data_IF_944822802708
#
_entry.id   IF_944822802708
#
_cell.length_a   1.000
_cell.length_b   1.000
_cell.length_c   1.000
_cell.angle_alpha   90.00
_cell.angle_beta   90.00
_cell.angle_gamma   90.00
#
_symmetry.space_group_name_H-M   'P 1'
#
loop_
_entity.id
_entity.type
_entity.pdbx_description
1 polymer ?
#
# COMPACT_ATOMS: atom_id res chain seq x y z
N UNK A 1 16.02 4.59 -1.57
CA UNK A 1 16.19 3.74 -0.26
C UNK A 1 16.09 4.73 0.65
N UNK A 2 17.00 5.76 1.18
CA UNK A 2 17.44 6.81 2.42
C UNK A 2 16.32 7.29 2.91
N UNK A 3 15.25 7.63 1.68
CA UNK A 3 14.11 8.82 1.45
C UNK A 3 13.10 8.26 2.50
N UNK A 4 12.70 6.57 2.00
CA UNK A 4 11.44 6.02 2.56
C UNK A 4 11.80 5.40 4.25
N UNK A 5 13.49 5.11 4.27
CA UNK A 5 13.71 4.18 4.90
C UNK A 5 13.37 5.29 6.34
N UNK A 6 13.33 6.77 6.12
CA UNK A 6 13.36 7.10 7.48
C UNK A 6 11.65 7.61 8.07
N UNK A 7 11.03 7.12 7.21
CA UNK A 7 9.25 7.05 7.66
C UNK A 7 8.65 5.65 7.68
N UNK A 8 8.51 5.21 9.07
CA UNK A 8 7.41 3.78 9.07
C UNK A 8 6.08 3.79 8.22
N UNK A 9 6.22 2.73 7.70
CA UNK A 9 5.23 2.04 6.57
C UNK A 9 5.33 2.98 5.34
N UNK A 10 6.72 3.91 4.69
CA UNK A 10 6.84 4.08 3.46
C UNK A 10 7.68 2.93 2.80
N UNK A 11 7.62 2.57 1.68
CA UNK A 11 8.91 2.08 0.68
C UNK A 11 8.67 3.01 -0.28
N UNK A 12 9.94 2.84 -1.37
CA UNK A 12 10.53 3.62 -2.34
C UNK A 12 11.04 2.72 -3.22
N UNK A 13 10.68 2.03 -4.67
CA UNK A 13 10.99 1.38 -5.63
C UNK A 13 11.27 2.04 -6.65
N UNK A 14 12.87 1.66 -7.53
CA UNK A 14 12.57 1.94 -8.41
C UNK A 14 12.73 0.14 -9.35
N UNK A 15 11.40 0.30 -10.14
CA UNK A 15 11.02 -0.96 -11.04
C UNK A 15 11.52 -1.35 -12.06
N UNK A 16 11.65 0.03 -12.92
CA UNK A 16 12.01 0.17 -14.48
C UNK A 16 13.05 1.16 -14.58
N UNK A 17 13.77 0.90 -15.43
CA UNK A 17 15.11 1.45 -15.68
C UNK A 17 15.58 1.45 -17.36
N UNK A 18 15.63 2.33 -18.27
CA UNK A 18 16.27 1.90 -19.22
C UNK A 18 17.25 3.12 -19.63
N UNK A 19 18.05 2.34 -20.53
CA UNK A 19 19.27 3.26 -20.97
C UNK A 19 19.43 3.65 -21.99
N UNK A 20 19.50 4.56 -22.57
CA UNK A 20 20.29 4.84 -24.39
C UNK A 20 21.56 5.32 -24.73
N UNK A 21 22.00 4.96 -25.52
CA UNK A 21 21.90 3.89 -26.10
C UNK A 21 21.66 2.55 -26.01
N UNK A 22 22.06 2.10 -24.67
CA UNK A 22 22.29 0.74 -23.89
C UNK A 22 23.61 0.01 -24.13
N UNK A 23 24.57 0.15 -25.38
CA UNK A 23 25.57 -0.41 -25.82
C UNK A 23 26.86 -0.48 -24.91
N UNK A 24 27.59 -1.42 -24.78
CA UNK A 24 27.98 -2.18 -23.75
C UNK A 24 29.59 -1.19 -23.86
N UNK A 25 30.04 0.02 -25.11
CA UNK A 25 31.09 0.68 -25.45
C UNK A 25 30.80 1.98 -25.55
N UNK A 26 29.63 2.65 -25.29
CA UNK A 26 29.06 3.92 -25.44
C UNK A 26 28.39 4.55 -24.20
N UNK A 27 29.08 5.98 -24.10
CA UNK A 27 28.51 6.32 -22.63
C UNK A 27 26.99 6.64 -22.92
N UNK A 28 26.39 6.34 -21.56
CA UNK A 28 24.65 6.69 -22.07
C UNK A 28 24.02 7.73 -22.08
N UNK A 29 23.78 8.26 -23.13
CA UNK A 29 23.06 9.61 -23.23
C UNK A 29 21.64 10.20 -22.31
N UNK A 30 20.99 9.19 -22.47
CA UNK A 30 20.07 9.45 -21.13
C UNK A 30 19.72 8.28 -20.08
N UNK A 31 18.91 8.16 -19.21
CA UNK A 31 18.61 7.04 -18.64
C UNK A 31 17.33 7.46 -17.90
N UNK A 32 16.12 6.46 -18.59
CA UNK A 32 14.56 6.71 -17.93
C UNK A 32 14.31 5.75 -17.19
N UNK A 33 13.96 6.13 -15.86
CA UNK A 33 13.49 4.94 -14.66
C UNK A 33 12.57 5.55 -13.75
N UNK A 34 11.26 4.31 -13.49
CA UNK A 34 10.28 5.09 -13.08
C UNK A 34 10.35 4.69 -11.39
N UNK A 35 9.87 5.74 -10.46
CA UNK A 35 9.83 5.31 -8.67
C UNK A 35 8.77 5.32 -8.28
N UNK A 36 8.08 4.32 -8.29
CA UNK A 36 6.77 3.97 -6.87
C UNK A 36 7.58 4.22 -5.62
N UNK A 37 6.65 5.26 -4.78
CA UNK A 37 6.05 5.41 -3.58
C UNK A 37 5.55 5.27 -2.79
N UNK A 38 4.94 4.34 -1.83
CA UNK A 38 3.90 3.80 -0.98
C UNK A 38 4.19 4.51 0.17
N UNK A 39 2.75 4.99 1.32
CA UNK A 39 2.54 4.78 2.17
C UNK A 39 1.56 4.53 2.33
N UNK A 40 1.42 4.11 4.25
CA UNK A 40 0.37 3.97 5.09
C UNK A 40 -0.78 5.12 4.84
N UNK A 41 -0.20 6.65 5.37
CA UNK A 41 -0.70 7.71 5.25
C UNK A 41 0.09 8.33 4.22
N UNK A 42 -0.66 9.15 3.37
CA UNK A 42 -0.82 10.57 1.97
C UNK A 42 0.33 11.79 2.56
N UNK A 43 0.22 11.78 3.82
CA UNK A 43 1.44 12.84 4.50
C UNK A 43 3.08 12.80 4.60
N UNK A 44 2.92 11.03 5.11
CA UNK A 44 4.34 10.31 4.52
C UNK A 44 4.61 9.76 3.07
N UNK A 45 4.14 9.84 2.47
CA UNK A 45 4.13 9.92 0.85
C UNK A 45 4.83 11.12 0.21
N UNK A 46 3.79 12.35 0.77
CA UNK A 46 3.98 13.77 0.00
C UNK A 46 5.61 13.97 0.82
N UNK A 47 5.47 13.95 2.22
CA UNK A 47 6.74 14.57 2.58
C UNK A 47 8.51 13.63 1.90
N UNK A 48 7.82 12.25 1.78
CA UNK A 48 9.00 11.80 0.84
C UNK A 48 9.08 11.87 -0.54
N UNK A 49 8.15 12.64 -1.25
CA UNK A 49 8.26 13.28 -2.58
C UNK A 49 8.88 14.42 -2.56
N UNK A 50 8.44 15.52 -1.33
CA UNK A 50 9.19 16.53 -1.37
C UNK A 50 10.48 16.35 -0.56
N UNK A 51 11.25 15.60 0.00
CA UNK A 51 12.84 15.65 0.43
C UNK A 51 13.53 15.06 -1.13
N UNK A 52 12.83 13.93 -2.11
CA UNK A 52 12.93 13.01 -3.26
C UNK A 52 13.18 13.86 -4.17
N UNK A 53 12.49 15.25 -4.72
CA UNK A 53 12.82 15.88 -6.05
C UNK A 53 14.22 17.12 -5.61
N UNK A 54 14.13 17.85 -4.54
CA UNK A 54 15.51 18.40 -4.50
C UNK A 54 16.77 17.58 -4.53
N UNK A 55 17.09 16.45 -4.00
CA UNK A 55 17.84 15.66 -4.02
C UNK A 55 18.07 14.89 -5.76
N UNK A 56 16.74 14.89 -6.41
CA UNK A 56 17.01 14.85 -8.20
C UNK A 56 17.52 15.29 -8.28
N UNK A 57 17.48 16.90 -8.57
CA UNK A 57 17.46 18.28 -8.60
C UNK A 57 19.06 18.59 -8.47
N UNK A 58 18.89 18.40 -7.34
CA UNK A 58 20.69 18.17 -6.82
C UNK A 58 21.65 17.47 -7.61
N UNK A 59 21.23 16.34 -7.69
CA UNK A 59 22.25 15.48 -8.67
C UNK A 59 22.06 15.43 -10.07
N UNK A 60 21.10 15.95 -10.85
CA UNK A 60 21.14 16.37 -12.01
C UNK A 60 22.25 17.29 -12.12
N UNK A 61 22.28 19.03 -10.89
CA UNK A 61 22.32 19.95 -11.53
C UNK A 61 24.67 19.34 -11.58
N UNK A 62 24.68 18.50 -10.44
CA UNK A 62 25.76 18.00 -10.06
C UNK A 62 27.06 16.94 -11.03
N UNK A 63 26.11 16.28 -12.20
CA UNK A 63 26.14 15.74 -12.93
C UNK A 63 26.09 16.73 -14.79
N UNK A 64 25.51 17.33 -14.49
CA UNK A 64 25.41 18.45 -15.74
C UNK A 64 24.35 17.59 -16.57
N UNK A 65 23.41 17.09 -15.95
CA UNK A 65 22.53 16.35 -16.84
C UNK A 65 20.97 17.74 -16.49
N UNK A 66 19.99 17.05 -17.94
CA UNK A 66 19.07 17.59 -17.60
C UNK A 66 17.86 16.83 -16.78
N UNK A 67 17.28 17.20 -15.93
CA UNK A 67 15.88 16.38 -15.31
C UNK A 67 14.73 16.64 -15.43
N UNK A 68 13.74 15.87 -16.02
CA UNK A 68 12.41 16.00 -16.31
C UNK A 68 11.91 14.88 -15.38
N UNK A 69 10.83 14.79 -14.63
CA UNK A 69 10.10 14.30 -13.68
C UNK A 69 8.54 14.22 -14.09
N UNK A 70 8.20 13.51 -14.22
CA UNK A 70 6.71 13.22 -14.85
C UNK A 70 5.84 12.24 -13.68
N UNK A 71 4.62 12.46 -13.21
CA UNK A 71 3.61 11.60 -11.79
C UNK A 71 2.85 11.18 -13.40
N UNK A 72 2.89 9.88 -13.43
CA UNK A 72 2.34 9.05 -13.89
C UNK A 72 1.19 8.18 -13.71
N UNK A 73 0.85 8.16 -12.38
CA UNK A 73 -0.40 7.64 -11.51
C UNK A 73 -0.08 8.37 -9.88
N UNK A 74 -1.22 8.68 -9.21
CA UNK A 74 -1.72 9.37 -7.93
C UNK A 74 -2.64 8.58 -7.47
N UNK A 75 -2.23 7.96 -6.22
CA UNK A 75 -3.94 7.52 -5.68
C UNK A 75 -3.50 7.83 -4.07
N UNK A 76 -4.93 8.39 -3.47
CA UNK A 76 -4.91 8.66 -1.79
C UNK A 76 -4.73 7.57 -1.30
N UNK A 77 -4.73 7.39 0.24
CA UNK A 77 -4.24 6.71 0.73
C UNK A 77 -5.96 5.76 1.16
N UNK A 78 -6.20 5.25 1.70
CA UNK A 78 -7.72 4.88 2.33
C UNK A 78 -7.92 4.17 3.35
N UNK A 79 -8.86 4.43 4.35
CA UNK A 79 -8.80 3.67 5.87
C UNK A 79 -10.01 3.10 5.44
N UNK A 80 -10.11 1.42 6.13
CA UNK A 80 -11.08 0.68 6.33
C UNK A 80 -11.88 1.33 7.33
N UNK A 81 -13.38 1.36 7.37
CA UNK A 81 -14.29 1.75 8.10
C UNK A 81 -14.14 1.21 9.45
N UNK A 82 -13.74 1.82 10.79
CA UNK A 82 -13.26 1.34 12.28
C UNK A 82 -14.31 0.39 12.72
N UNK A 83 -15.62 0.69 12.33
CA UNK A 83 -16.65 -0.08 12.76
C UNK A 83 -16.83 -1.64 11.83
N UNK A 84 -16.28 -1.82 11.18
CA UNK A 84 -16.58 -3.28 10.05
C UNK A 84 -15.12 -3.91 10.76
N UNK A 85 -13.73 -2.92 10.62
CA UNK A 85 -12.56 -3.54 11.64
C UNK A 85 -12.82 -4.06 13.04
N UNK A 86 -13.48 -3.34 13.81
CA UNK A 86 -14.47 -4.04 14.74
C UNK A 86 -14.62 -5.36 14.96
N UNK A 87 -15.70 -5.83 13.95
CA UNK A 87 -16.82 -6.88 13.72
C UNK A 87 -15.93 -7.96 13.29
N UNK A 88 -14.75 -7.49 12.35
CA UNK A 88 -13.48 -8.02 11.83
C UNK A 88 -12.41 -9.07 13.19
N UNK A 89 -12.06 -8.09 14.27
CA UNK A 89 -11.61 -8.12 14.98
C UNK A 89 -12.08 -9.36 16.08
N UNK A 90 -13.62 -8.95 16.11
CA UNK A 90 -14.21 -10.19 17.17
C UNK A 90 -14.33 -11.25 16.77
N UNK A 91 -14.75 -11.42 15.15
CA UNK A 91 -14.71 -12.69 14.80
C UNK A 91 -13.43 -13.29 14.43
N UNK A 92 -12.21 -13.09 14.30
CA UNK A 92 -10.81 -13.36 14.90
C UNK A 92 -10.74 -13.83 16.15
N UNK A 93 -10.94 -13.11 17.24
CA UNK A 93 -11.14 -13.36 18.33
C UNK A 93 -11.62 -14.68 18.90
N UNK A 94 -12.54 -14.89 18.23
CA UNK A 94 -13.48 -15.84 18.39
C UNK A 94 -12.85 -17.96 18.16
N UNK A 95 -11.72 -17.55 17.28
CA UNK A 95 -11.00 -18.32 16.88
C UNK A 95 -9.52 -18.33 17.57
N UNK A 96 -9.83 -17.63 18.91
CA UNK A 96 -8.26 -17.77 19.68
C UNK A 96 -6.91 -17.42 18.85
N UNK A 97 -7.51 -16.43 17.92
CA UNK A 97 -6.29 -16.43 16.78
C UNK A 97 -6.28 -14.68 17.28
N UNK A 98 -4.30 -14.44 16.92
CA UNK A 98 -4.00 -13.38 17.65
C UNK A 98 -4.44 -12.22 16.21
N UNK A 99 -5.27 -11.22 16.92
CA UNK A 99 -5.68 -9.77 16.11
C UNK A 99 -4.10 -9.17 16.02
N UNK A 100 -4.40 -8.87 14.58
CA UNK A 100 -3.05 -8.24 13.93
C UNK A 100 -3.70 -7.03 13.09
N UNK A 101 -3.32 -5.79 13.65
CA UNK A 101 -3.42 -4.79 12.22
C UNK A 101 -2.21 -4.44 11.27
N UNK A 102 -2.57 -4.55 9.85
CA UNK A 102 -1.26 -4.00 9.25
C UNK A 102 -2.06 -2.89 7.90
N UNK A 103 -1.04 -1.95 7.58
CA UNK A 103 -1.12 -1.56 6.59
C UNK A 103 -1.25 -2.15 5.26
N UNK A 104 -1.62 -2.22 4.43
CA UNK A 104 -1.63 -2.78 2.74
C UNK A 104 -1.22 -1.78 1.90
N UNK A 105 0.50 -2.53 1.47
CA UNK A 105 1.41 -1.83 0.67
C UNK A 105 0.51 -1.93 -1.14
N UNK A 106 -0.41 -2.47 -1.08
CA UNK A 106 -0.47 -2.78 -2.79
C UNK A 106 -2.21 -1.88 -2.50
N UNK A 107 -2.20 -1.85 -4.05
CA UNK A 107 -4.35 -1.43 -4.84
C UNK A 107 -4.52 -2.59 -4.30
N UNK A 108 -6.22 -2.01 -3.64
CA UNK A 108 -7.12 -2.79 -3.93
C UNK A 108 -8.58 -2.10 -4.34
N UNK A 109 -9.47 -2.88 -5.22
CA UNK A 109 -10.49 -2.21 -5.49
C UNK A 109 -11.33 -1.61 -4.67
N UNK A 110 -11.15 -2.08 -3.50
CA UNK A 110 -12.03 -1.89 -2.12
C UNK A 110 -11.93 -0.02 -2.08
N UNK A 111 -10.18 0.15 -2.88
CA UNK A 111 -10.13 2.11 -2.81
C UNK A 111 -10.93 2.78 -4.01
N UNK A 112 -10.86 1.88 -4.62
CA UNK A 112 -12.00 2.53 -6.02
C UNK A 112 -13.61 2.57 -5.64
N UNK A 113 -13.83 2.33 -4.74
CA UNK A 113 -14.99 2.43 -4.01
C UNK A 113 -15.26 3.35 -2.78
N UNK A 114 -14.15 3.62 -2.34
CA UNK A 114 -14.20 3.87 -0.65
C UNK A 114 -15.25 5.29 -0.33
N UNK A 115 -15.43 6.26 -1.62
CA UNK A 115 -15.95 7.17 -1.82
C UNK A 115 -17.67 7.21 -1.46
N UNK A 116 -17.81 5.61 -1.99
CA UNK A 116 -19.00 5.41 -2.20
C UNK A 116 -19.72 4.26 -1.01
N UNK A 117 -19.36 3.30 0.03
CA UNK A 117 -18.92 2.93 0.77
C UNK A 117 -18.43 2.42 1.59
N UNK A 118 -18.44 1.81 3.14
CA UNK A 118 -17.85 1.60 3.84
C UNK A 118 -17.18 0.50 3.74
N UNK A 119 -16.08 0.39 3.93
CA UNK A 119 -15.49 -1.20 3.42
C UNK A 119 -14.35 -1.80 4.26
N UNK A 120 -13.81 -2.84 4.82
CA UNK A 120 -12.60 -3.45 5.70
C UNK A 120 -12.51 -4.74 4.69
N UNK A 121 -10.55 -5.03 4.86
CA UNK A 121 -10.13 -5.99 4.80
C UNK A 121 -9.76 -7.14 5.63
N UNK A 122 -9.90 -8.33 4.85
CA UNK A 122 -9.02 -9.40 6.22
C UNK A 122 -7.61 -9.99 5.09
N UNK A 123 -6.64 -10.05 5.78
CA UNK A 123 -5.59 -10.41 5.35
C UNK A 123 -5.48 -12.14 6.19
N UNK A 124 -5.22 -12.98 5.14
CA UNK A 124 -4.82 -14.36 5.54
C UNK A 124 -3.53 -14.69 5.01
N UNK A 125 -2.59 -15.47 6.38
CA UNK A 125 -1.39 -15.24 6.61
C UNK A 125 -0.89 -16.38 5.12
N UNK A 126 0.33 -15.87 4.83
CA UNK A 126 1.14 -16.91 3.63
C UNK A 126 2.22 -17.12 3.97
N UNK A 127 3.06 -18.34 3.91
CA UNK A 127 4.23 -18.69 4.15
C UNK A 127 5.31 -17.66 3.53
N UNK A 128 5.59 -17.81 4.79
CA UNK A 128 7.26 -16.67 5.12
C UNK A 128 6.85 -15.37 4.81
N UNK A 129 5.45 -15.18 4.85
CA UNK A 129 4.96 -13.27 4.67
C UNK A 129 4.97 -13.07 2.93
N UNK A 130 5.87 -14.08 1.80
CA UNK A 130 6.19 -14.06 0.96
C UNK A 130 4.91 -13.66 0.00
N UNK A 131 5.12 -11.98 -0.89
CA UNK A 131 3.29 -12.02 -2.15
C UNK A 131 4.12 -11.12 -3.31
N UNK A 132 3.39 -11.31 -4.31
CA UNK A 132 3.90 -10.47 -5.60
C UNK A 132 5.05 -11.77 -6.40
N UNK A 133 5.15 -12.80 -5.58
CA UNK A 133 6.54 -13.66 -5.79
C UNK A 133 5.64 -15.48 -6.43
N UNK A 134 6.23 -16.17 -7.31
CA UNK A 134 6.34 -17.14 -7.92
C UNK A 134 6.07 -17.84 -6.65
N UNK A 135 6.79 -18.26 -5.55
CA UNK A 135 6.66 -18.60 -4.39
C UNK A 135 5.59 -18.81 -3.04
N UNK A 136 4.99 -17.55 -3.90
CA UNK A 136 3.26 -17.24 -3.06
C UNK A 136 2.74 -18.64 -2.86
N UNK A 137 2.35 -18.96 -1.55
CA UNK A 137 1.93 -20.01 -0.87
C UNK A 137 1.46 -19.85 0.53
N UNK A 138 -0.09 -20.54 0.27
CA UNK A 138 -0.91 -20.29 1.11
C UNK A 138 -1.41 -21.87 1.59
N UNK A 139 -1.19 -22.37 3.23
CA UNK A 139 -2.10 -23.28 3.72
C UNK A 139 -3.39 -23.39 3.85
N UNK A 140 -3.55 -24.88 3.16
CA UNK A 140 -5.52 -25.32 3.43
C UNK A 140 -6.06 -24.81 5.31
N UNK A 141 -4.97 -24.82 5.54
CA UNK A 141 -5.39 -24.61 7.14
C UNK A 141 -5.26 -23.02 7.30
N UNK A 142 -4.79 -21.99 6.90
CA UNK A 142 -4.67 -20.95 6.79
C UNK A 142 -5.97 -20.09 6.26
N UNK A 143 -6.43 -21.16 4.64
CA UNK A 143 -7.63 -20.48 3.75
C UNK A 143 -8.88 -20.77 4.61
N UNK A 144 -9.03 -22.15 4.96
CA UNK A 144 -9.68 -22.61 6.28
C UNK A 144 -10.38 -21.36 7.48
N UNK A 145 -9.48 -20.82 8.12
CA UNK A 145 -9.03 -19.69 9.00
C UNK A 145 -9.78 -18.57 8.23
N UNK A 146 -9.36 -18.18 6.87
CA UNK A 146 -9.87 -16.91 6.65
C UNK A 146 -11.22 -16.89 6.06
N UNK A 147 -11.52 -18.12 5.74
CA UNK A 147 -13.16 -18.33 5.32
C UNK A 147 -13.91 -18.01 6.51
N UNK A 148 -13.25 -19.07 7.55
CA UNK A 148 -14.06 -19.08 8.64
C UNK A 148 -14.14 -17.63 9.25
N UNK A 149 -13.65 -16.77 9.49
CA UNK A 149 -13.02 -15.42 9.99
C UNK A 149 -14.11 -14.36 8.62
N UNK A 150 -14.39 -14.82 7.44
CA UNK A 150 -15.58 -13.84 6.70
C UNK A 150 -16.57 -14.40 6.98
N UNK A 151 -16.63 -15.57 6.59
CA UNK A 151 -18.29 -16.61 7.33
C UNK A 151 -18.86 -15.89 8.38
N UNK A 152 -17.84 -15.91 9.20
CA UNK A 152 -18.94 -15.29 11.43
C UNK A 152 -19.02 -13.62 10.64
N UNK A 153 -17.87 -12.94 10.17
CA UNK A 153 -18.22 -11.62 9.51
C UNK A 153 -20.00 -11.51 9.16
N UNK A 154 -20.13 -12.38 8.00
CA UNK A 154 -20.91 -12.35 6.99
C UNK A 154 -22.22 -12.51 8.03
N UNK A 155 -22.51 -13.38 8.68
CA UNK A 155 -23.78 -14.08 9.51
C UNK A 155 -23.66 -13.44 11.07
N UNK A 156 -23.08 -12.86 11.33
CA UNK A 156 -23.15 -11.65 12.05
C UNK A 156 -22.80 -9.53 12.39
N UNK A 157 -23.15 -9.99 10.58
CA UNK A 157 -22.71 -8.47 10.35
C UNK A 157 -23.98 -7.44 10.74
N UNK A 158 -23.66 -6.11 11.46
CA UNK A 158 -24.65 -5.14 11.93
C UNK A 158 -24.49 -4.11 11.47
N UNK A 159 -25.18 -3.48 10.72
CA UNK A 159 -24.65 -1.88 10.07
C UNK A 159 -24.62 -1.02 10.97
N UNK A 160 -23.69 -0.09 11.19
CA UNK A 160 -23.85 0.62 11.44
C UNK A 160 -24.76 2.02 12.30
N UNK A 161 -25.75 2.20 13.31
CA UNK A 161 -26.84 2.78 13.02
C UNK A 161 -26.11 4.78 13.08
N UNK A 162 -25.82 4.85 11.68
CA UNK A 162 -25.71 6.23 11.24
C UNK A 162 -26.41 7.44 11.49
N UNK A 163 -27.72 7.01 12.39
CA UNK A 163 -28.85 7.86 12.87
C UNK A 163 -27.94 9.05 13.44
N UNK A 164 -26.96 8.31 14.61
CA UNK A 164 -26.16 9.41 15.47
C UNK A 164 -25.43 10.18 14.78
N UNK A 165 -24.81 10.23 13.61
CA UNK A 165 -23.79 11.14 13.24
C UNK A 165 -23.79 12.03 12.49
N UNK A 166 -25.31 12.64 11.75
CA UNK A 166 -26.23 13.69 11.32
C UNK A 166 -26.65 15.03 12.46
N UNK A 167 -26.30 14.65 13.88
CA UNK A 167 -26.43 15.63 14.57
C UNK A 167 -25.37 16.28 14.99
N UNK A 168 -24.26 16.45 14.28
CA UNK A 168 -22.99 17.07 14.70
C UNK A 168 -22.54 17.93 12.95
N UNK A 169 -22.94 18.45 12.39
CA UNK A 169 -22.80 19.61 11.17
C UNK A 169 -23.63 20.84 11.63
#
# INVERSE_FOLDING_TARGET
EEVAAKRTHCVATVGRMEVAPGATNVIPGSVTFSIDIRADEDVKRIEALAELDPWLAKIADKRGCTLSVETVHEANSVTCAPWIVGQIEAAIATNESRVVRLPSGAGHDAAAIADLTDFGMIFVRCAGGISHNPDEFITESDIAAGAEVLLRVIENFQLEDRSCLMDKT
#
